data_IF_515443489341
#
_entry.id   IF_515443489341
#
_cell.length_a   1.000
_cell.length_b   1.000
_cell.length_c   1.000
_cell.angle_alpha   90.00
_cell.angle_beta   90.00
_cell.angle_gamma   90.00
#
_symmetry.space_group_name_H-M   'P 1'
#
loop_
_entity.id
_entity.type
_entity.pdbx_description
1 polymer ?
#
# COMPACT_ATOMS: atom_id res chain seq x y z
N UNK A 1 -10.15 -13.69 18.68
CA UNK A 1 -10.12 -11.95 18.66
C UNK A 1 -9.12 -12.39 17.91
N UNK A 2 -8.72 -11.65 16.50
CA UNK A 2 -7.81 -11.65 15.31
C UNK A 2 -6.53 -10.59 16.00
N UNK A 3 -5.67 -10.86 16.16
CA UNK A 3 -4.36 -10.19 16.07
C UNK A 3 -3.68 -10.08 15.22
N UNK A 4 -2.94 -9.01 14.73
CA UNK A 4 -2.35 -8.24 13.83
C UNK A 4 -0.76 -7.78 13.85
N UNK A 5 -0.07 -7.61 13.20
CA UNK A 5 1.23 -6.61 12.88
C UNK A 5 1.64 -5.68 11.43
N UNK A 6 2.22 -4.78 11.45
CA UNK A 6 2.86 -3.93 10.46
C UNK A 6 4.16 -4.17 9.81
N UNK A 7 4.13 -4.25 8.70
CA UNK A 7 5.29 -4.59 7.66
C UNK A 7 6.52 -5.29 8.14
N UNK A 8 6.78 -5.23 9.46
CA UNK A 8 8.29 -6.03 9.49
C UNK A 8 7.85 -7.26 10.57
N UNK A 9 8.28 -7.97 10.41
CA UNK A 9 7.74 -9.48 11.45
C UNK A 9 9.46 -9.31 11.73
N UNK A 10 9.79 -9.09 13.23
CA UNK A 10 10.58 -8.95 13.76
C UNK A 10 11.66 -10.16 14.32
N UNK A 11 10.36 -11.16 14.51
CA UNK A 11 11.48 -12.59 14.47
C UNK A 11 12.14 -13.58 13.66
N UNK A 12 11.31 -12.91 12.38
CA UNK A 12 12.35 -13.09 10.87
C UNK A 12 13.27 -12.23 10.15
N UNK A 13 13.30 -11.13 10.56
CA UNK A 13 13.80 -9.90 10.94
C UNK A 13 15.44 -9.60 11.25
N UNK A 14 15.26 -9.98 12.40
CA UNK A 14 16.04 -10.27 13.64
C UNK A 14 17.06 -11.30 13.38
N UNK A 15 17.66 -11.46 12.21
CA UNK A 15 18.67 -12.84 11.95
C UNK A 15 19.65 -11.96 11.14
N UNK A 16 20.73 -12.65 11.05
CA UNK A 16 22.08 -11.92 10.00
C UNK A 16 21.58 -11.93 8.62
N UNK A 17 21.80 -10.48 8.11
CA UNK A 17 20.97 -10.19 6.31
C UNK A 17 20.68 -11.43 5.96
N UNK A 18 21.41 -12.27 5.39
CA UNK A 18 21.41 -13.32 4.38
C UNK A 18 20.56 -14.03 5.08
N UNK A 19 19.72 -14.41 5.84
CA UNK A 19 18.46 -15.60 6.52
C UNK A 19 17.55 -14.74 6.74
N UNK A 20 17.74 -13.33 6.06
CA UNK A 20 16.70 -12.35 7.09
C UNK A 20 15.25 -12.49 6.19
N UNK A 21 14.34 -12.74 6.27
CA UNK A 21 12.94 -12.62 5.79
C UNK A 21 12.71 -11.31 5.78
N UNK A 22 11.97 -10.55 5.01
CA UNK A 22 11.24 -9.28 5.13
C UNK A 22 10.64 -8.98 3.66
N UNK A 23 9.45 -7.92 3.77
CA UNK A 23 9.38 -7.39 2.67
C UNK A 23 9.59 -6.14 2.20
N UNK A 24 10.86 -6.01 2.92
CA UNK A 24 11.27 -4.26 2.68
C UNK A 24 12.83 -4.26 2.31
N UNK A 25 12.51 -5.04 1.09
CA UNK A 25 14.42 -4.67 1.09
C UNK A 25 14.30 -4.01 -0.24
N UNK A 26 15.09 -2.65 -0.26
CA UNK A 26 15.08 -1.26 -1.15
C UNK A 26 16.84 -0.93 -1.50
N UNK A 27 16.91 -0.49 -2.42
CA UNK A 27 18.17 0.19 -2.64
C UNK A 27 17.78 1.27 -2.41
N UNK A 28 19.12 2.23 -2.53
CA UNK A 28 19.53 4.02 -1.92
C UNK A 28 19.51 4.18 -3.46
N UNK A 29 18.94 5.67 -4.14
CA UNK A 29 18.49 6.46 -5.28
C UNK A 29 20.02 6.07 -6.13
N UNK A 30 21.43 6.11 -5.62
CA UNK A 30 22.57 6.13 -6.32
C UNK A 30 22.31 4.54 -7.06
N UNK A 31 22.33 3.39 -6.23
CA UNK A 31 21.84 2.28 -6.78
C UNK A 31 21.09 2.25 -7.67
N UNK A 32 19.93 2.25 -7.73
CA UNK A 32 18.64 2.77 -9.11
C UNK A 32 19.13 3.37 -10.43
N UNK A 33 19.82 4.15 -10.01
CA UNK A 33 20.29 4.65 -11.34
C UNK A 33 21.42 4.09 -12.03
N UNK A 34 21.99 3.52 -11.67
CA UNK A 34 23.14 2.42 -12.01
C UNK A 34 22.56 1.12 -12.47
N UNK A 35 21.76 0.61 -11.46
CA UNK A 35 21.16 -0.65 -12.01
C UNK A 35 19.72 -0.79 -12.69
N UNK A 36 18.98 -0.11 -12.31
CA UNK A 36 17.72 0.81 -13.36
C UNK A 36 16.63 -0.21 -12.53
N UNK A 37 16.07 -1.09 -13.57
CA UNK A 37 15.06 -1.87 -13.45
C UNK A 37 15.42 -3.06 -12.87
N UNK A 38 16.17 -3.46 -13.58
CA UNK A 38 16.55 -4.99 -12.94
C UNK A 38 16.67 -5.02 -11.32
N UNK A 39 17.63 -4.52 -11.14
CA UNK A 39 17.43 -5.06 -9.64
C UNK A 39 16.19 -4.41 -8.76
N UNK A 40 15.73 -3.02 -9.37
CA UNK A 40 14.07 -2.66 -8.82
C UNK A 40 13.50 -4.49 -8.64
N UNK A 41 13.33 -5.02 -9.99
CA UNK A 41 12.45 -6.39 -10.16
C UNK A 41 12.87 -7.78 -8.88
N UNK A 42 14.73 -7.97 -9.28
CA UNK A 42 14.59 -8.76 -8.42
C UNK A 42 14.66 -8.55 -7.10
N UNK A 43 14.49 -7.53 -6.57
CA UNK A 43 14.17 -7.00 -4.99
C UNK A 43 12.59 -6.79 -4.87
N UNK A 44 11.67 -6.32 -6.07
CA UNK A 44 10.20 -6.62 -5.33
C UNK A 44 10.38 -8.15 -5.91
N UNK A 45 10.65 -9.46 -6.64
CA UNK A 45 10.42 -10.80 -6.33
C UNK A 45 10.63 -11.35 -4.94
N UNK A 46 12.01 -10.81 -4.59
CA UNK A 46 12.24 -11.40 -3.07
C UNK A 46 11.42 -11.14 -2.33
N UNK A 47 11.13 -9.40 -2.21
CA UNK A 47 10.14 -9.51 -1.13
C UNK A 47 9.24 -10.14 -1.57
N UNK A 48 8.53 -10.78 -2.31
CA UNK A 48 7.09 -10.87 -2.71
C UNK A 48 7.53 -12.52 -2.54
N UNK A 49 8.50 -13.18 -2.41
CA UNK A 49 8.90 -14.46 -2.33
C UNK A 49 8.42 -14.54 -0.78
N UNK A 50 9.52 -13.58 -0.02
CA UNK A 50 9.23 -13.20 1.23
C UNK A 50 7.64 -13.27 1.97
N UNK A 51 6.95 -12.09 1.48
CA UNK A 51 5.84 -12.44 1.79
C UNK A 51 4.90 -13.65 1.66
N UNK A 52 5.10 -14.63 1.42
CA UNK A 52 4.54 -15.50 1.32
C UNK A 52 5.02 -17.01 2.63
N UNK A 53 6.40 -16.68 2.49
CA UNK A 53 6.89 -17.39 3.92
C UNK A 53 6.25 -16.28 5.43
N UNK A 54 6.02 -15.21 5.23
CA UNK A 54 5.73 -14.24 6.15
C UNK A 54 3.91 -15.33 6.82
N UNK A 55 3.37 -15.06 5.25
CA UNK A 55 2.07 -15.33 5.76
C UNK A 55 1.75 -16.89 6.54
N UNK A 56 2.92 -17.76 6.09
CA UNK A 56 3.04 -19.08 6.42
C UNK A 56 3.41 -19.67 7.87
N UNK A 57 4.24 -18.82 8.35
CA UNK A 57 4.54 -18.46 9.52
C UNK A 57 3.99 -17.79 10.73
N UNK A 58 2.74 -16.54 9.66
CA UNK A 58 1.62 -16.07 10.81
C UNK A 58 0.41 -17.15 10.96
N UNK A 59 0.20 -18.05 10.21
CA UNK A 59 -0.84 -19.01 10.26
C UNK A 59 0.05 -20.00 11.24
N UNK A 60 0.95 -20.46 11.54
CA UNK A 60 1.46 -21.74 12.47
C UNK A 60 1.16 -20.54 14.27
N UNK A 61 0.42 -19.53 13.92
CA UNK A 61 0.71 -18.89 15.37
C UNK A 61 -0.73 -18.18 15.70
N UNK A 62 -1.29 -18.52 14.40
CA UNK A 62 -2.83 -17.97 14.59
C UNK A 62 -2.47 -16.25 14.32
N UNK A 63 -2.02 -15.61 13.73
CA UNK A 63 -2.19 -14.43 13.59
C UNK A 63 -2.84 -14.40 11.69
N UNK A 64 -4.09 -14.06 11.86
CA UNK A 64 -4.75 -13.34 10.45
C UNK A 64 -4.87 -11.98 10.11
N UNK A 65 -4.06 -11.23 10.39
CA UNK A 65 -4.03 -9.82 10.04
C UNK A 65 -2.94 -9.06 9.62
N UNK A 66 -2.14 -8.67 8.51
CA UNK A 66 -0.70 -8.60 7.96
C UNK A 66 -0.88 -7.36 7.32
N UNK A 67 -0.64 -6.36 7.94
CA UNK A 67 -0.53 -5.08 7.70
C UNK A 67 1.03 -4.93 6.37
N UNK A 68 0.86 -5.09 4.92
CA UNK A 68 2.05 -5.06 3.64
C UNK A 68 2.57 -4.04 4.09
N UNK A 69 4.12 -3.99 3.77
CA UNK A 69 4.91 -2.97 3.75
C UNK A 69 4.63 -2.22 2.24
N UNK A 70 4.60 -0.67 2.03
CA UNK A 70 4.02 -0.04 1.13
C UNK A 70 5.40 -0.50 0.13
N UNK A 71 6.96 -0.23 0.57
CA UNK A 71 7.93 -0.89 -0.36
C UNK A 71 7.87 -1.89 -0.65
N UNK A 72 7.41 -2.90 -0.91
CA UNK A 72 7.66 -4.18 -1.60
C UNK A 72 7.73 -4.24 -2.81
N UNK A 73 7.22 -3.07 -3.53
CA UNK A 73 7.54 -2.81 -4.80
C UNK A 73 8.84 -1.39 -4.63
N UNK A 74 10.11 -1.91 -4.51
CA UNK A 74 11.15 -0.55 -4.27
C UNK A 74 11.08 0.25 -5.25
N UNK A 75 11.07 1.70 -5.37
CA UNK A 75 10.67 2.81 -6.62
C UNK A 75 9.94 2.34 -7.25
N UNK A 76 8.96 2.14 -7.28
CA UNK A 76 7.60 1.50 -7.94
C UNK A 76 6.80 3.22 -8.65
N UNK A 77 7.01 4.16 -7.87
CA UNK A 77 7.29 5.24 -8.85
C UNK A 77 7.78 5.38 -9.74
N UNK A 78 9.09 5.11 -10.10
CA UNK A 78 9.55 5.10 -11.70
C UNK A 78 9.51 4.59 -12.68
N UNK A 79 8.67 3.60 -12.91
CA UNK A 79 8.37 2.26 -13.19
C UNK A 79 7.03 2.31 -13.62
N UNK A 80 6.63 1.52 -14.63
CA UNK A 80 5.54 0.90 -14.66
C UNK A 80 5.54 -0.91 -14.10
N UNK A 81 4.90 -1.68 -13.58
CA UNK A 81 5.15 -3.15 -13.49
C UNK A 81 4.95 -3.82 -14.18
N UNK A 82 4.57 -3.73 -15.56
CA UNK A 82 4.73 -4.23 -16.47
C UNK A 82 5.81 -4.21 -17.18
N UNK A 83 6.67 -3.44 -16.84
CA UNK A 83 8.29 -3.26 -17.43
C UNK A 83 9.10 -3.93 -16.43
N UNK A 84 8.80 -4.75 -15.06
CA UNK A 84 9.73 -5.11 -14.49
C UNK A 84 9.99 -6.82 -15.62
N UNK A 85 11.28 -6.86 -15.60
CA UNK A 85 12.01 -8.66 -16.12
C UNK A 85 11.32 -9.66 -15.24
N UNK A 86 10.65 -9.88 -14.24
CA UNK A 86 10.62 -10.68 -13.51
C UNK A 86 9.01 -10.92 -13.22
N UNK A 87 7.94 -9.59 -14.05
CA UNK A 87 6.83 -9.34 -13.52
C UNK A 87 5.79 -10.53 -13.71
N UNK A 88 5.76 -11.50 -14.80
CA UNK A 88 5.13 -12.56 -14.87
C UNK A 88 5.42 -13.73 -13.95
N UNK A 89 6.84 -13.75 -12.98
CA UNK A 89 7.11 -14.92 -12.17
C UNK A 89 6.31 -13.97 -10.73
N UNK A 90 5.85 -12.75 -10.57
CA UNK A 90 5.84 -11.80 -9.72
C UNK A 90 4.36 -12.16 -9.53
N UNK A 91 3.56 -12.02 -10.72
CA UNK A 91 2.07 -12.21 -10.51
C UNK A 91 1.78 -13.47 -10.36
N UNK A 92 2.44 -15.10 -11.02
CA UNK A 92 2.25 -16.03 -10.54
C UNK A 92 2.58 -16.32 -8.93
N UNK A 93 3.43 -15.69 -8.42
CA UNK A 93 3.69 -15.70 -6.76
C UNK A 93 2.62 -14.91 -6.07
N UNK A 94 2.33 -13.75 -6.70
CA UNK A 94 1.02 -12.97 -6.19
C UNK A 94 -0.23 -13.86 -6.23
N UNK A 95 -1.05 -14.47 -7.03
CA UNK A 95 -1.93 -14.64 -7.16
C UNK A 95 -2.26 -16.02 -6.22
N UNK A 96 -0.88 -16.96 -5.96
CA UNK A 96 -0.48 -18.00 -4.95
C UNK A 96 -0.75 -17.45 -3.51
N UNK A 97 -0.17 -16.16 -3.58
CA UNK A 97 -0.45 -15.61 -2.42
C UNK A 97 -1.78 -15.42 -1.92
N UNK A 98 -2.50 -14.73 -2.88
CA UNK A 98 -3.81 -14.72 -2.48
C UNK A 98 -4.88 -15.58 -2.63
N UNK A 99 -4.56 -17.20 -3.32
CA UNK A 99 -5.28 -18.04 -2.55
C UNK A 99 -4.89 -18.68 -1.71
N UNK A 100 -3.89 -18.40 -1.28
CA UNK A 100 -3.24 -18.69 -0.11
C UNK A 100 -3.60 -18.23 1.69
N UNK A 101 -3.74 -17.06 1.37
CA UNK A 101 -4.24 -15.87 2.02
C UNK A 101 -6.06 -16.26 2.15
N UNK A 102 -6.48 -16.56 1.37
CA UNK A 102 -7.96 -16.69 1.60
C UNK A 102 -8.54 -17.78 1.93
N UNK A 103 -7.84 -19.33 1.43
CA UNK A 103 -8.06 -20.43 2.04
C UNK A 103 -7.80 -20.56 3.93
N UNK A 104 -7.04 -19.28 4.19
CA UNK A 104 -6.19 -19.51 5.65
C UNK A 104 -6.90 -18.14 6.50
N UNK A 105 -8.05 -17.78 5.81
CA UNK A 105 -8.71 -16.36 6.43
C UNK A 105 -7.61 -15.24 6.49
N UNK A 106 -6.41 -15.16 6.03
CA UNK A 106 -5.66 -14.26 6.16
C UNK A 106 -6.44 -12.78 5.39
N UNK A 107 -6.11 -11.74 6.66
CA UNK A 107 -6.72 -10.17 6.03
C UNK A 107 -4.87 -9.85 5.99
N UNK A 108 -4.91 -8.94 4.38
CA UNK A 108 -4.15 -8.31 4.02
C UNK A 108 -4.59 -7.11 4.18
N UNK A 109 -3.85 -5.86 3.99
CA UNK A 109 -3.97 -3.87 3.90
C UNK A 109 -2.67 -3.47 3.31
N UNK A 110 -2.59 -2.23 3.01
CA UNK A 110 -1.95 -1.57 2.81
C UNK A 110 -2.44 -0.15 3.55
N UNK A 111 -1.06 0.30 3.92
CA UNK A 111 -1.22 2.08 4.61
C UNK A 111 0.26 2.45 3.79
N UNK A 112 0.00 3.16 2.57
CA UNK A 112 1.24 3.90 2.14
C UNK A 112 1.61 4.83 2.95
N UNK A 113 2.87 5.66 2.71
CA UNK A 113 3.37 6.59 3.31
C UNK A 113 2.58 8.31 3.75
N UNK A 114 3.31 9.03 4.19
CA UNK A 114 2.71 10.25 4.59
C UNK A 114 3.09 11.13 4.02
N UNK A 115 3.63 10.93 2.44
CA UNK A 115 3.49 11.89 1.32
C UNK A 115 2.18 11.10 0.36
N UNK A 116 2.17 10.30 0.39
CA UNK A 116 0.28 10.08 0.01
C UNK A 116 -1.10 10.71 0.26
N UNK A 117 -1.08 11.92 -0.36
CA UNK A 117 -1.90 13.28 0.34
C UNK A 117 -2.44 13.51 -1.13
N UNK A 118 -4.26 13.09 -1.08
CA UNK A 118 -4.55 13.89 -1.95
C UNK A 118 -5.53 14.96 -2.10
N UNK A 119 -5.01 15.72 -0.95
CA UNK A 119 -5.58 16.77 -0.30
C UNK A 119 -4.72 17.86 -0.44
N UNK A 120 -3.49 17.71 -0.70
CA UNK A 120 -2.24 18.34 -1.26
C UNK A 120 -2.59 19.90 -2.39
N UNK A 121 -1.73 20.72 -1.97
CA UNK A 121 -2.08 21.88 -3.13
C UNK A 121 -0.73 22.22 -4.10
N UNK A 122 0.02 20.84 -4.49
CA UNK A 122 0.71 20.84 -4.77
C UNK A 122 0.37 19.58 -5.77
N UNK A 123 -0.45 19.75 -7.27
CA UNK A 123 -0.36 18.77 -8.34
C UNK A 123 0.40 17.87 -8.54
N UNK A 124 1.83 17.94 -8.58
CA UNK A 124 2.83 16.88 -8.89
C UNK A 124 2.82 15.74 -7.34
N UNK A 125 2.25 16.22 -6.33
CA UNK A 125 1.71 15.09 -4.92
C UNK A 125 0.98 14.68 -4.96
N UNK A 126 -0.31 15.39 -5.89
CA UNK A 126 -1.55 14.47 -6.05
C UNK A 126 -1.40 13.08 -7.20
N UNK A 127 -0.27 13.42 -8.33
CA UNK A 127 -0.20 12.76 -8.97
C UNK A 127 0.66 11.39 -9.04
N UNK A 128 1.48 11.84 -8.07
CA UNK A 128 2.62 10.71 -7.32
C UNK A 128 1.33 9.77 -6.37
N UNK A 129 0.59 10.25 -6.02
CA UNK A 129 -0.29 9.66 -4.95
C UNK A 129 -1.20 8.51 -5.93
N UNK A 130 -1.93 9.22 -6.78
CA UNK A 130 -2.29 8.59 -8.05
C UNK A 130 -2.16 6.97 -7.74
N UNK A 131 -0.32 7.33 -8.22
CA UNK A 131 0.37 6.50 -8.85
C UNK A 131 0.72 5.37 -7.71
N UNK A 132 0.80 5.24 -6.61
CA UNK A 132 1.00 5.05 -5.56
C UNK A 132 -0.26 4.40 -5.36
N UNK A 133 -1.22 4.76 -4.67
CA UNK A 133 -2.20 4.03 -4.84
C UNK A 133 -3.49 2.84 -5.65
N UNK A 134 -3.24 3.74 -6.50
CA UNK A 134 -3.29 2.39 -7.85
C UNK A 134 -2.39 1.08 -7.91
N UNK A 135 -1.13 2.07 -7.66
CA UNK A 135 -0.17 0.49 -7.88
C UNK A 135 -0.35 -0.46 -6.62
N UNK A 136 -0.25 -0.02 -5.52
CA UNK A 136 -1.02 -1.08 -4.47
C UNK A 136 -2.35 -1.41 -4.95
N UNK A 137 -2.64 -0.92 -4.88
CA UNK A 137 -4.67 -1.97 -5.52
C UNK A 137 -4.31 -2.84 -6.70
N UNK A 138 -3.22 -2.40 -7.93
CA UNK A 138 -2.88 -3.43 -8.74
C UNK A 138 -2.07 -4.56 -8.10
N UNK A 139 -1.53 -4.53 -6.76
CA UNK A 139 -1.09 -5.76 -6.00
C UNK A 139 -2.09 -6.43 -5.68
N UNK A 140 -2.98 -6.15 -5.13
CA UNK A 140 -3.98 -6.89 -4.49
C UNK A 140 -5.11 -7.31 -5.86
N UNK A 141 -5.45 -6.72 -6.92
CA UNK A 141 -5.70 -7.47 -8.45
C UNK A 141 -4.64 -8.64 -8.26
N UNK A 142 -3.27 -8.55 -8.62
CA UNK A 142 -2.74 -9.58 -8.85
C UNK A 142 -2.35 -10.74 -7.82
N UNK A 143 -3.02 -10.66 -6.92
CA UNK A 143 -3.74 -11.49 -5.46
C UNK A 143 -4.93 -12.15 -6.01
N UNK A 144 -5.65 -11.29 -6.46
CA UNK A 144 -7.15 -12.21 -6.98
C UNK A 144 -8.41 -11.81 -6.04
N UNK A 145 -7.70 -10.86 -5.58
CA UNK A 145 -8.46 -9.92 -4.29
C UNK A 145 -10.21 -9.25 -4.86
N UNK A 146 -11.07 -9.97 -4.61
CA UNK A 146 -12.71 -8.68 -4.78
C UNK A 146 -11.70 -7.54 -4.25
N UNK A 147 -12.17 -5.89 -4.82
CA UNK A 147 -12.18 -4.94 -4.53
C UNK A 147 -13.14 -4.51 -3.44
N UNK A 148 -12.32 -4.25 -2.21
CA UNK A 148 -13.74 -4.42 -1.04
C UNK A 148 -13.07 -3.72 -0.11
N UNK A 149 -13.33 -2.74 1.07
CA UNK A 149 -12.03 -2.37 1.97
C UNK A 149 -12.31 -3.59 3.25
N UNK A 150 -12.52 -4.35 2.92
CA UNK A 150 -11.95 -6.13 3.61
C UNK A 150 -10.45 -5.92 3.18
N UNK A 151 -9.67 -5.55 2.11
CA UNK A 151 -8.42 -5.25 1.45
C UNK A 151 -8.05 -3.82 1.03
N UNK A 152 -8.16 -3.09 2.18
CA UNK A 152 -7.96 -1.86 2.31
C UNK A 152 -6.84 -1.29 1.97
N UNK A 153 -6.61 -0.06 1.10
CA UNK A 153 -5.89 0.88 1.29
C UNK A 153 -5.97 2.41 2.15
N UNK A 154 -5.23 2.33 3.14
CA UNK A 154 -5.70 3.39 4.03
C UNK A 154 -4.60 4.01 4.13
N UNK A 155 -4.83 5.72 4.40
CA UNK A 155 -4.32 6.78 4.33
C UNK A 155 -4.72 8.05 5.67
N UNK A 156 -3.82 8.68 5.66
CA UNK A 156 -4.57 9.89 5.88
C UNK A 156 -4.87 10.97 5.01
N UNK A 157 -5.81 12.10 5.23
CA UNK A 157 -6.38 13.12 4.79
C UNK A 157 -4.75 14.13 4.51
N UNK A 158 -3.96 13.93 5.35
CA UNK A 158 -3.05 14.95 5.05
C UNK A 158 -2.88 16.39 6.04
N UNK A 159 -2.57 17.12 5.69
CA UNK A 159 -2.16 18.43 6.07
C UNK A 159 -3.36 19.33 6.30
N UNK A 160 -4.29 20.10 6.80
CA UNK A 160 -5.36 21.05 6.94
C UNK A 160 -5.18 22.16 5.82
N UNK A 161 -3.51 22.81 5.33
CA UNK A 161 -3.02 24.00 4.85
C UNK A 161 -3.85 25.02 4.72
N UNK A 162 -4.32 25.19 6.05
CA UNK A 162 -4.49 26.62 6.44
C UNK A 162 -6.33 26.62 7.08
N UNK A 163 -7.10 25.89 6.15
CA UNK A 163 -8.46 25.48 6.08
C UNK A 163 -8.97 24.25 5.51
N UNK A 164 -9.67 23.52 6.71
CA UNK A 164 -10.17 22.25 6.78
C UNK A 164 -11.31 21.93 5.13
N UNK A 165 -11.88 22.93 5.15
CA UNK A 165 -13.23 22.95 4.16
C UNK A 165 -12.31 23.18 2.80
N UNK A 166 -11.41 24.12 2.29
CA UNK A 166 -11.39 24.03 1.24
C UNK A 166 -9.75 22.88 0.87
N UNK A 167 -9.58 22.25 1.99
CA UNK A 167 -8.72 20.94 1.86
C UNK A 167 -9.44 19.54 1.32
N UNK A 168 -10.80 19.82 2.02
CA UNK A 168 -11.73 18.48 2.22
C UNK A 168 -12.16 18.81 1.13
N UNK A 169 -12.47 19.52 0.04
CA UNK A 169 -12.94 20.29 -0.74
C UNK A 169 -12.09 19.49 -2.25
N UNK A 170 -10.69 20.21 -1.81
CA UNK A 170 -9.55 19.72 -2.64
C UNK A 170 -9.38 18.09 -2.98
N UNK A 171 -9.40 17.44 -1.30
CA UNK A 171 -9.54 15.87 -1.20
C UNK A 171 -10.42 15.20 -2.40
N UNK A 172 -11.96 15.54 -2.10
CA UNK A 172 -12.82 15.44 -2.62
C UNK A 172 -12.78 15.55 -4.66
N UNK A 173 -12.94 16.77 -4.97
CA UNK A 173 -12.11 16.67 -6.55
C UNK A 173 -11.41 15.73 -7.12
N UNK A 174 -9.96 16.09 -6.22
CA UNK A 174 -8.66 14.97 -6.91
C UNK A 174 -9.03 13.38 -6.66
N UNK A 175 -10.22 12.82 -5.50
CA UNK A 175 -10.99 11.33 -5.39
C UNK A 175 -11.82 11.15 -6.70
N UNK A 176 -12.49 11.85 -7.46
CA UNK A 176 -13.79 12.06 -8.43
C UNK A 176 -12.50 12.78 -9.56
N UNK A 177 -11.44 12.88 -9.82
CA UNK A 177 -10.81 13.51 -11.19
C UNK A 177 -10.70 11.63 -11.96
N UNK A 178 -11.10 12.26 -13.25
CA UNK A 178 -11.20 11.27 -14.23
C UNK A 178 -9.74 10.60 -14.49
N UNK A 179 -8.88 9.84 -14.64
CA UNK A 179 -7.81 9.68 -14.66
C UNK A 179 -7.03 9.91 -13.28
N UNK A 180 -7.46 10.12 -12.19
CA UNK A 180 -6.58 9.38 -10.85
C UNK A 180 -6.98 8.36 -10.42
N UNK A 181 -7.71 8.07 -9.44
CA UNK A 181 -7.57 6.74 -9.09
C UNK A 181 -8.55 5.76 -9.49
N UNK A 182 -7.88 4.75 -9.69
CA UNK A 182 -8.92 3.42 -10.47
C UNK A 182 -10.19 2.96 -9.50
N UNK A 183 -11.32 2.50 -10.30
CA UNK A 183 -12.18 2.25 -9.95
C UNK A 183 -11.96 1.17 -8.24
N UNK A 184 -11.31 0.07 -8.31
CA UNK A 184 -10.44 -0.70 -7.80
C UNK A 184 -9.54 0.04 -6.53
N UNK A 185 -9.35 0.92 -6.70
CA UNK A 185 -8.53 1.87 -5.93
C UNK A 185 -9.39 2.40 -4.74
N UNK A 186 -10.27 3.50 -5.29
CA UNK A 186 -11.90 3.78 -4.86
C UNK A 186 -12.18 2.49 -3.85
N UNK A 187 -12.85 1.36 -4.22
CA UNK A 187 -13.06 0.67 -3.84
C UNK A 187 -12.39 -0.16 -2.40
N UNK A 188 -11.16 0.13 -2.33
CA UNK A 188 -10.56 -0.40 -0.99
C UNK A 188 -9.94 1.03 -0.40
N UNK A 189 -10.29 2.00 -0.29
CA UNK A 189 -9.68 3.11 -0.48
C UNK A 189 -10.58 3.07 1.13
N UNK A 190 -9.96 3.48 2.23
CA UNK A 190 -10.20 4.03 3.60
C UNK A 190 -9.15 5.20 4.12
N UNK A 191 -9.90 6.39 4.98
CA UNK A 191 -9.55 7.31 5.91
C UNK A 191 -9.29 6.58 7.29
N UNK A 192 -8.05 7.32 7.51
CA UNK A 192 -7.56 6.71 9.09
C UNK A 192 -7.68 8.87 9.77
N UNK A 193 -7.91 8.63 10.54
CA UNK A 193 -7.92 9.95 11.75
C UNK A 193 -6.69 10.15 12.14
N UNK A 194 -6.42 11.49 12.30
CA UNK A 194 -4.95 11.84 13.25
C UNK A 194 -4.89 11.71 14.47
N UNK A 195 -3.95 11.61 15.12
CA UNK A 195 -3.64 11.71 16.86
C UNK A 195 -3.82 13.30 17.08
N UNK A 196 -3.27 14.31 16.03
CA UNK A 196 -3.26 15.70 16.47
C UNK A 196 -4.84 16.17 17.02
N UNK A 197 -5.38 16.53 17.33
CA UNK A 197 -6.63 17.57 17.48
C UNK A 197 -6.76 18.80 16.78
N UNK A 198 -5.32 19.31 16.48
CA UNK A 198 -5.19 20.00 15.36
C UNK A 198 -5.41 20.18 13.87
N UNK A 199 -5.48 18.12 13.38
CA UNK A 199 -5.60 17.76 12.35
C UNK A 199 -6.89 17.35 12.10
N UNK A 200 -6.98 15.90 11.21
CA UNK A 200 -8.44 15.18 11.00
C UNK A 200 -8.81 14.55 11.97
N UNK A 201 -9.75 14.76 12.67
CA UNK A 201 -10.65 13.72 13.43
C UNK A 201 -11.70 13.18 12.60
N UNK A 202 -12.20 11.84 13.45
CA UNK A 202 -13.22 11.43 12.60
C UNK A 202 -14.18 11.53 12.10
N UNK A 203 -14.49 12.94 13.41
CA UNK A 203 -16.20 14.09 12.78
C UNK A 203 -15.94 14.52 11.99
N UNK A 204 -14.67 15.24 11.66
CA UNK A 204 -14.34 15.78 10.47
C UNK A 204 -13.90 15.32 9.00
N UNK A 205 -13.66 14.05 9.14
CA UNK A 205 -13.40 13.18 8.00
C UNK A 205 -15.27 12.60 7.65
N UNK A 206 -15.94 12.06 8.44
CA UNK A 206 -17.35 12.19 8.46
C UNK A 206 -17.98 13.11 8.24
N UNK A 207 -18.44 14.77 8.56
CA UNK A 207 -18.77 15.61 8.07
C UNK A 207 -18.53 16.16 6.63
N UNK A 208 -17.13 16.41 6.30
CA UNK A 208 -16.33 16.87 5.07
C UNK A 208 -16.32 16.41 4.15
N UNK A 209 -16.03 15.00 4.09
CA UNK A 209 -15.97 13.81 3.06
C UNK A 209 -16.06 12.99 2.68
N UNK A 210 -17.01 12.06 3.85
CA UNK A 210 -17.33 11.07 3.59
C UNK A 210 -18.88 10.56 2.92
N UNK A 211 -19.65 12.18 2.98
CA UNK A 211 -20.72 11.82 2.14
C UNK A 211 -20.48 12.09 0.88
N UNK A 212 -19.80 12.76 0.19
CA UNK A 212 -19.07 12.72 -1.33
C UNK A 212 -18.30 11.84 -1.87
N UNK A 213 -17.61 10.79 -1.02
CA UNK A 213 -16.15 9.76 -1.21
C UNK A 213 -17.32 8.56 -0.95
N UNK A 214 -17.77 7.82 -0.26
CA UNK A 214 -18.61 7.03 0.55
C UNK A 214 -17.73 6.26 1.57
#
# INVERSE_FOLDING_TARGET
MNYGYACINMTLSDVPKSKRITTNRSMIKRTFLREGIQKASELALQNVLDLEKILKWNEQRDIRFYRMSSDIFPWASEYEYDDLPDISTIRRVLARIGEYAVSNAHRLTFHPGPFCCLASPKQSVVEKTYKELNNHSRIFDMMGFFPSHYNKINIHVGGTYGDKDETAKRFIENFHKPGGLDDNTKKRFTLENDDKESMWSTKDIYDKIYHETG
#
